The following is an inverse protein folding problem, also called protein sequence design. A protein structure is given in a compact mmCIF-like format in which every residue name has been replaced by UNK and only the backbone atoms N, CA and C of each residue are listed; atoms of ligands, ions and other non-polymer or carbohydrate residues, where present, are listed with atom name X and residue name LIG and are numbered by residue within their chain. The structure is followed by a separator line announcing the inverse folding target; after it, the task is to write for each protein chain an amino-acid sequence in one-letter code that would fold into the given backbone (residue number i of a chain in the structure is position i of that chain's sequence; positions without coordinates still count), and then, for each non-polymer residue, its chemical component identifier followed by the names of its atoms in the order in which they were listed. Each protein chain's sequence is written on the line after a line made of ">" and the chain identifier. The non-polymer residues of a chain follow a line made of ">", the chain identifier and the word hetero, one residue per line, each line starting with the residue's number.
data_IF_872087707755
#
_entry.id   IF_872087707755
#
_cell.length_a   1.000
_cell.length_b   1.000
_cell.length_c   1.000
_cell.angle_alpha   90.00
_cell.angle_beta   90.00
_cell.angle_gamma   90.00
#
_symmetry.space_group_name_H-M   'P 1'
#
loop_
_entity.id
_entity.type
_entity.pdbx_description
1 polymer ?
#
# COMPACT_ATOMS: atom_id res chain seq x y z
N UNK A 1 3.25 25.46 7.92
CA UNK A 1 2.40 24.79 8.82
C UNK A 1 3.07 23.07 9.08
N UNK A 2 3.87 22.20 9.49
CA UNK A 2 3.96 20.75 8.87
C UNK A 2 2.65 19.99 8.80
N UNK A 3 2.47 19.21 7.89
CA UNK A 3 1.28 18.69 7.34
C UNK A 3 1.43 17.53 8.34
N UNK A 4 0.38 16.86 9.03
CA UNK A 4 0.79 15.36 9.55
C UNK A 4 0.09 14.16 9.14
N UNK A 5 0.69 13.22 8.61
CA UNK A 5 0.02 12.03 7.92
C UNK A 5 0.53 10.95 8.80
N UNK A 6 -0.18 9.83 8.65
CA UNK A 6 -0.12 8.53 9.54
C UNK A 6 0.31 7.44 8.38
N UNK A 7 1.67 6.99 8.52
CA UNK A 7 2.43 5.90 7.53
C UNK A 7 1.74 4.55 8.21
N UNK A 8 1.48 3.47 7.55
CA UNK A 8 1.26 2.03 7.90
C UNK A 8 1.96 1.44 7.28
N UNK A 9 2.86 0.82 8.34
CA UNK A 9 3.55 -0.32 7.84
C UNK A 9 3.17 -1.62 7.95
N UNK A 10 2.95 -2.00 6.95
CA UNK A 10 2.71 -3.74 7.05
C UNK A 10 3.82 -4.65 7.78
N UNK A 11 3.43 -5.34 8.65
CA UNK A 11 4.23 -6.53 9.45
C UNK A 11 4.49 -7.72 8.64
N UNK A 12 3.25 -8.28 8.10
CA UNK A 12 3.14 -9.17 7.52
C UNK A 12 2.68 -9.19 6.18
N UNK A 13 3.28 -8.26 4.66
CA UNK A 13 2.81 -8.33 3.79
C UNK A 13 2.20 -9.32 3.25
N UNK A 14 1.04 -9.89 3.56
CA UNK A 14 1.01 -11.06 2.49
C UNK A 14 1.36 -11.55 1.53
N UNK A 15 2.06 -12.16 0.73
CA UNK A 15 2.21 -12.30 -1.09
C UNK A 15 1.01 -12.02 -1.41
N UNK A 16 1.24 -11.26 -3.01
CA UNK A 16 0.14 -10.55 -3.44
C UNK A 16 0.24 -11.90 -4.72
N UNK A 17 -0.77 -12.51 -3.88
CA UNK A 17 -1.45 -13.69 -5.18
C UNK A 17 -2.46 -13.29 -6.04
N UNK A 18 -2.20 -12.93 -7.13
CA UNK A 18 -2.68 -13.34 -8.34
C UNK A 18 -3.36 -14.90 -8.68
N UNK A 19 -4.21 -14.67 -8.31
CA UNK A 19 -5.33 -15.73 -8.88
C UNK A 19 -5.69 -15.63 -10.46
N UNK A 20 -5.59 -16.12 -11.71
CA UNK A 20 -6.26 -16.69 -13.05
C UNK A 20 -7.33 -17.77 -12.67
N UNK A 21 -8.21 -17.14 -13.04
CA UNK A 21 -9.25 -18.41 -13.57
C UNK A 21 -9.70 -18.17 -14.73
N UNK A 22 -9.90 -19.33 -15.26
CA UNK A 22 -10.58 -19.32 -17.25
C UNK A 22 -11.83 -19.72 -16.54
N UNK A 23 -12.88 -19.39 -17.20
CA UNK A 23 -14.11 -19.81 -17.14
C UNK A 23 -14.39 -20.55 -18.37
N UNK A 24 -15.41 -21.51 -18.70
CA UNK A 24 -15.65 -22.30 -20.01
C UNK A 24 -16.04 -21.76 -21.19
N UNK A 25 -16.29 -20.09 -21.05
CA UNK A 25 -17.08 -19.50 -21.94
C UNK A 25 -15.07 -18.53 -22.63
N UNK A 26 -14.33 -19.32 -22.19
CA UNK A 26 -13.05 -18.14 -21.96
C UNK A 26 -12.71 -17.21 -21.84
N UNK A 27 -13.48 -16.53 -20.71
CA UNK A 27 -13.13 -15.29 -19.90
C UNK A 27 -12.37 -15.90 -18.90
N UNK A 28 -11.48 -14.68 -18.54
CA UNK A 28 -10.27 -14.50 -17.94
C UNK A 28 -10.50 -13.67 -16.97
N UNK A 29 -10.74 -14.23 -15.62
CA UNK A 29 -10.83 -13.55 -14.15
C UNK A 29 -9.90 -13.69 -13.38
N UNK A 30 -9.10 -12.39 -13.60
CA UNK A 30 -7.81 -11.93 -12.68
C UNK A 30 -8.65 -11.60 -11.26
N UNK A 31 -8.04 -12.18 -10.32
CA UNK A 31 -9.08 -11.94 -8.63
C UNK A 31 -7.28 -11.56 -8.10
N UNK A 32 -7.12 -10.74 -6.82
CA UNK A 32 -6.35 -9.79 -6.38
C UNK A 32 -6.42 -9.88 -5.15
N UNK A 33 -5.70 -10.64 -4.48
CA UNK A 33 -6.09 -10.07 -2.88
C UNK A 33 -4.81 -9.95 -1.94
N UNK A 34 -4.88 -8.51 -1.29
CA UNK A 34 -4.30 -8.06 -0.17
C UNK A 34 -4.40 -8.04 0.98
N UNK A 35 -3.97 -9.10 1.78
CA UNK A 35 -4.27 -9.01 3.12
C UNK A 35 -3.15 -7.80 4.05
N UNK A 36 -3.72 -6.68 4.56
CA UNK A 36 -3.60 -5.79 5.07
C UNK A 36 -3.54 -6.19 6.20
N UNK A 37 -3.11 -7.36 7.31
CA UNK A 37 -3.56 -7.77 8.81
C UNK A 37 -2.76 -7.44 9.88
N UNK A 38 -1.36 -7.29 10.01
CA UNK A 38 -0.92 -6.57 10.62
C UNK A 38 -0.16 -5.35 10.03
N UNK A 39 -0.21 -4.09 10.85
CA UNK A 39 0.85 -2.88 10.46
C UNK A 39 1.28 -2.42 11.72
N UNK A 40 1.97 -1.39 11.68
CA UNK A 40 2.38 -0.31 12.74
C UNK A 40 1.41 0.89 12.41
N UNK A 41 1.25 1.79 13.03
CA UNK A 41 1.01 3.41 12.81
C UNK A 41 2.02 4.47 12.97
N UNK A 42 3.10 4.73 12.16
CA UNK A 42 3.99 6.01 12.28
C UNK A 42 3.72 7.48 11.95
N UNK A 43 3.52 8.56 12.62
CA UNK A 43 3.38 9.43 12.69
C UNK A 43 4.37 10.35 11.42
N UNK A 44 4.00 10.69 10.54
CA UNK A 44 5.42 11.53 9.81
C UNK A 44 4.53 13.61 9.10
N UNK A 45 5.55 13.99 9.59
CA UNK A 45 5.25 15.25 9.40
C UNK A 45 6.25 15.79 8.29
N UNK A 46 5.68 16.85 7.60
CA UNK A 46 6.12 17.25 6.38
C UNK A 46 5.71 18.36 6.10
N UNK A 47 6.72 19.27 5.98
CA UNK A 47 7.07 20.97 5.88
C UNK A 47 6.29 21.35 4.66
N UNK A 48 6.50 21.02 3.25
CA UNK A 48 5.60 21.83 2.60
C UNK A 48 5.83 20.18 1.39
N UNK A 49 5.22 20.85 0.17
CA UNK A 49 4.58 19.68 -1.46
C UNK A 49 5.82 18.77 -1.64
N UNK A 50 7.33 19.66 -1.61
CA UNK A 50 8.82 19.22 -1.62
C UNK A 50 8.88 17.96 -0.96
N UNK A 51 8.76 17.87 0.28
CA UNK A 51 8.96 17.22 1.16
C UNK A 51 7.79 15.43 1.02
N UNK A 52 6.63 15.98 0.70
CA UNK A 52 5.69 14.97 0.59
C UNK A 52 5.56 14.02 -0.80
N UNK A 53 6.60 15.06 -1.98
CA UNK A 53 6.86 14.26 -3.38
C UNK A 53 7.36 13.28 -3.08
N UNK A 54 8.40 13.77 -2.19
CA UNK A 54 9.39 12.63 -1.74
C UNK A 54 9.38 11.83 -0.96
N UNK A 55 8.36 11.55 -0.01
CA UNK A 55 7.69 10.72 0.93
C UNK A 55 7.03 9.55 -0.05
N UNK A 56 6.16 10.10 -1.06
CA UNK A 56 5.41 9.66 -1.83
C UNK A 56 6.46 8.78 -2.66
N UNK A 57 7.11 9.37 -3.34
CA UNK A 57 8.44 8.76 -3.68
C UNK A 57 9.33 7.64 -3.35
N UNK A 58 8.99 7.40 -2.14
CA UNK A 58 9.96 6.59 -1.13
C UNK A 58 9.20 5.68 -0.94
N UNK A 59 7.86 5.63 -0.80
CA UNK A 59 7.17 4.21 -0.13
C UNK A 59 7.55 3.08 -0.40
N UNK A 60 7.73 2.20 0.38
CA UNK A 60 7.50 0.76 0.03
C UNK A 60 6.46 0.22 -0.46
N UNK A 61 6.45 -1.08 -1.04
CA UNK A 61 5.34 -1.83 -1.17
C UNK A 61 4.19 -2.33 -0.23
N UNK A 62 4.71 -2.25 0.98
CA UNK A 62 3.99 -2.56 2.20
C UNK A 62 3.65 -1.25 3.71
N UNK A 63 3.81 0.08 2.84
CA UNK A 63 3.71 1.17 3.20
C UNK A 63 2.47 2.15 2.72
N UNK A 64 1.63 2.26 3.14
CA UNK A 64 0.63 3.38 2.82
C UNK A 64 0.47 4.79 3.75
N UNK A 65 0.22 5.74 2.97
CA UNK A 65 -0.46 7.18 3.78
C UNK A 65 -1.93 7.21 4.02
N UNK A 66 -1.86 7.45 5.33
CA UNK A 66 -3.19 7.97 5.94
C UNK A 66 -3.73 9.46 6.26
#
# INVERSE_FOLDING_TARGET
>A
MPIKFCRVDSINPKILTKHYEKAPDGTLTKSTVAHLTEGELTPVEVSDLREFGALVAGLKPHQALL
#
